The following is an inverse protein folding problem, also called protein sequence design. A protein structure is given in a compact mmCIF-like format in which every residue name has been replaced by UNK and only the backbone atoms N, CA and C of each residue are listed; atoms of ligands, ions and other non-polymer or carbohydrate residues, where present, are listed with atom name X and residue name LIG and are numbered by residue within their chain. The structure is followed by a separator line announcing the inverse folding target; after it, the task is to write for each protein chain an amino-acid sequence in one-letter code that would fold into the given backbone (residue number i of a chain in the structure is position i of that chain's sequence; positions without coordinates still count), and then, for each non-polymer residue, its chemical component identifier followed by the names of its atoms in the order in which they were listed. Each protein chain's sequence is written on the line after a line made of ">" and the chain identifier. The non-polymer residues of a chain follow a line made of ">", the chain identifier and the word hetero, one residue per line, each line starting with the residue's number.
data_IF_941399678822
#
_entry.id   IF_941399678822
#
_cell.length_a   1.000
_cell.length_b   1.000
_cell.length_c   1.000
_cell.angle_alpha   90.00
_cell.angle_beta   90.00
_cell.angle_gamma   90.00
#
_symmetry.space_group_name_H-M   'P 1'
#
loop_
_entity.id
_entity.type
_entity.pdbx_description
1 polymer ?
#
# COMPACT_ATOMS: atom_id res chain seq x y z
N UNK A 1 -12.86 -13.05 -70.16
CA UNK A 1 -12.23 -11.85 -69.90
C UNK A 1 -10.77 -12.92 -68.93
N UNK A 2 -9.43 -11.70 -69.57
CA UNK A 2 -8.82 -12.16 -68.25
C UNK A 2 -8.94 -11.30 -67.32
N UNK A 3 -8.12 -11.52 -66.46
CA UNK A 3 -7.96 -10.74 -65.19
C UNK A 3 -7.66 -9.49 -65.14
N UNK A 4 -6.61 -8.55 -65.86
CA UNK A 4 -6.28 -7.30 -66.11
C UNK A 4 -6.93 -6.86 -66.61
N UNK A 5 -8.11 -7.49 -67.42
CA UNK A 5 -9.15 -6.13 -68.50
C UNK A 5 -10.17 -5.87 -67.14
N UNK A 6 -10.32 -7.06 -66.41
CA UNK A 6 -11.61 -6.47 -65.22
C UNK A 6 -10.29 -6.06 -64.21
N UNK A 7 -9.54 -6.00 -63.58
CA UNK A 7 -8.84 -5.05 -62.88
C UNK A 7 -8.87 -3.56 -63.77
N UNK A 8 -8.68 -3.28 -65.03
CA UNK A 8 -8.57 -2.26 -65.65
C UNK A 8 -9.98 -1.08 -65.88
N UNK A 9 -11.35 -2.34 -65.89
CA UNK A 9 -12.43 -1.89 -65.77
C UNK A 9 -12.88 -1.15 -64.54
N UNK A 10 -12.04 -2.16 -62.94
CA UNK A 10 -12.57 -1.62 -61.57
C UNK A 10 -11.84 -0.83 -61.56
N UNK A 11 -10.37 0.23 -61.84
CA UNK A 11 -9.48 0.84 -62.05
C UNK A 11 -10.10 2.11 -62.01
N UNK A 12 -10.89 1.90 -63.99
CA UNK A 12 -11.29 2.82 -64.75
C UNK A 12 -12.96 3.60 -64.13
N UNK A 13 -13.25 2.78 -63.37
CA UNK A 13 -15.06 2.84 -62.43
C UNK A 13 -14.95 3.84 -61.14
N UNK A 14 -13.51 3.51 -60.62
CA UNK A 14 -12.95 4.00 -59.36
C UNK A 14 -12.39 5.73 -60.14
N UNK A 15 -11.97 5.71 -61.03
CA UNK A 15 -11.13 6.75 -61.20
C UNK A 15 -12.90 8.23 -61.78
N UNK A 16 -13.92 7.52 -61.76
CA UNK A 16 -14.53 8.13 -62.74
C UNK A 16 -15.38 9.08 -61.87
N UNK A 17 -15.61 8.69 -60.65
CA UNK A 17 -16.61 8.92 -59.13
C UNK A 17 -14.83 9.59 -58.20
N UNK A 18 -14.14 10.04 -58.38
CA UNK A 18 -13.24 10.21 -57.21
C UNK A 18 -13.17 10.29 -55.96
N UNK A 19 -14.57 12.00 -55.69
CA UNK A 19 -14.59 12.53 -55.02
C UNK A 19 -15.52 11.15 -53.85
N UNK A 20 -16.31 10.70 -54.76
CA UNK A 20 -16.49 9.03 -53.81
C UNK A 20 -16.45 8.01 -53.35
N UNK A 21 -15.12 7.56 -54.45
CA UNK A 21 -14.16 7.02 -54.14
C UNK A 21 -13.21 7.27 -52.76
N UNK A 22 -12.71 8.79 -52.86
CA UNK A 22 -11.96 9.41 -51.83
C UNK A 22 -12.48 9.33 -50.77
N UNK A 23 -13.57 9.82 -50.58
CA UNK A 23 -14.47 9.76 -49.08
C UNK A 23 -14.69 8.12 -48.31
N UNK A 24 -15.08 7.21 -49.28
CA UNK A 24 -15.04 5.75 -48.97
C UNK A 24 -13.89 5.37 -48.30
N UNK A 25 -12.58 5.75 -49.23
CA UNK A 25 -11.45 4.70 -49.03
C UNK A 25 -10.87 5.91 -47.31
N UNK A 26 -11.27 7.30 -47.52
CA UNK A 26 -10.86 7.85 -46.13
C UNK A 26 -11.83 6.91 -45.00
N UNK A 27 -12.76 7.25 -44.68
CA UNK A 27 -13.95 6.33 -44.23
C UNK A 27 -13.35 4.88 -43.36
N UNK A 28 -12.68 3.89 -44.78
CA UNK A 28 -12.35 3.02 -44.09
C UNK A 28 -11.13 3.21 -43.78
N UNK A 29 -10.21 3.59 -44.18
CA UNK A 29 -8.63 4.04 -43.20
C UNK A 29 -8.92 4.45 -41.90
N UNK A 30 -10.23 5.82 -41.74
CA UNK A 30 -10.32 6.31 -40.39
C UNK A 30 -10.94 5.05 -39.33
N UNK A 31 -11.64 4.26 -40.16
CA UNK A 31 -12.40 2.79 -39.26
C UNK A 31 -10.88 2.00 -38.78
N UNK A 32 -10.41 1.48 -39.91
CA UNK A 32 -9.39 0.78 -39.45
C UNK A 32 -8.16 0.98 -38.51
N UNK A 33 -7.86 2.64 -38.68
CA UNK A 33 -6.66 2.70 -37.93
C UNK A 33 -7.36 2.85 -36.67
N UNK A 34 -8.71 3.34 -36.34
CA UNK A 34 -9.27 3.86 -34.78
C UNK A 34 -9.30 2.01 -34.26
N UNK A 35 -8.94 1.05 -34.96
CA UNK A 35 -9.53 0.31 -34.24
C UNK A 35 -8.10 -0.72 -34.46
N UNK A 36 -7.00 -0.26 -34.66
CA UNK A 36 -5.50 -0.67 -34.42
C UNK A 36 -4.98 0.01 -33.27
N UNK A 37 -5.84 1.55 -33.45
CA UNK A 37 -5.52 2.22 -32.17
C UNK A 37 -5.75 1.77 -30.95
N UNK A 38 -7.40 1.49 -31.14
CA UNK A 38 -7.87 1.18 -30.21
C UNK A 38 -7.24 -0.14 -29.05
N UNK A 39 -6.80 -1.56 -30.13
CA UNK A 39 -5.87 -2.40 -29.48
C UNK A 39 -5.20 -1.81 -29.04
N UNK A 40 -4.38 -1.42 -29.70
CA UNK A 40 -2.62 -1.02 -29.59
C UNK A 40 -2.26 -0.69 -28.28
N UNK A 41 -3.09 0.52 -27.98
CA UNK A 41 -3.35 1.32 -26.55
C UNK A 41 -4.22 0.40 -25.50
N UNK A 42 -4.82 -0.13 -25.74
CA UNK A 42 -5.60 -1.17 -24.25
C UNK A 42 -4.22 -1.91 -24.10
N UNK A 43 -3.80 -2.52 -24.79
CA UNK A 43 -2.92 -3.43 -24.48
C UNK A 43 -1.51 -2.71 -23.91
N UNK A 44 -0.68 -1.99 -24.87
CA UNK A 44 0.12 -1.02 -23.96
C UNK A 44 0.16 -0.25 -22.63
N UNK A 45 -1.27 0.01 -22.27
CA UNK A 45 -1.66 0.74 -21.32
C UNK A 45 -1.84 -0.54 -20.17
N UNK A 46 -2.53 -1.64 -20.10
CA UNK A 46 -2.33 -2.56 -19.50
C UNK A 46 -1.10 -2.90 -18.90
N UNK A 47 -0.40 -3.30 -19.74
CA UNK A 47 1.40 -3.64 -19.32
C UNK A 47 1.91 -2.69 -18.45
N UNK A 48 1.84 -1.45 -19.52
CA UNK A 48 2.61 -0.14 -18.54
C UNK A 48 1.85 -0.21 -16.73
N UNK A 49 0.49 -0.22 -17.03
CA UNK A 49 -0.21 -0.42 -15.55
C UNK A 49 0.04 -1.67 -14.56
N UNK A 50 0.41 -2.94 -15.22
CA UNK A 50 0.91 -3.73 -14.24
C UNK A 50 2.12 -3.46 -13.65
N UNK A 51 3.20 -2.91 -14.87
CA UNK A 51 4.65 -2.63 -14.42
C UNK A 51 4.09 -1.65 -12.69
N UNK A 52 3.56 -0.46 -13.23
CA UNK A 52 3.73 0.44 -12.52
C UNK A 52 2.92 -0.23 -10.87
N UNK A 53 1.98 -1.02 -10.81
CA UNK A 53 1.15 -1.46 -9.80
C UNK A 53 2.30 -2.74 -9.22
N UNK A 54 3.26 -3.10 -9.60
CA UNK A 54 4.60 -4.16 -9.27
C UNK A 54 5.37 -3.09 -8.28
N UNK A 55 5.67 -1.81 -9.18
CA UNK A 55 6.15 -0.99 -8.50
C UNK A 55 6.20 -0.39 -7.29
N UNK A 56 4.57 -0.06 -7.43
CA UNK A 56 3.44 0.62 -6.05
C UNK A 56 3.65 0.05 -4.94
N UNK A 57 3.86 -1.62 -5.09
CA UNK A 57 2.94 -2.12 -3.86
C UNK A 57 3.22 -3.82 -4.22
N UNK A 58 2.88 -4.48 -3.30
CA UNK A 58 3.06 -5.98 -3.80
C UNK A 58 1.26 -6.36 -3.90
N UNK A 59 1.20 -6.61 -5.12
CA UNK A 59 0.09 -7.13 -5.44
C UNK A 59 -0.41 -8.30 -4.79
N UNK A 60 -0.49 -8.56 -3.86
CA UNK A 60 -0.76 -9.88 -3.09
C UNK A 60 -1.11 -9.41 -1.52
N UNK A 61 -0.91 -8.39 -1.15
CA UNK A 61 -1.99 -7.60 0.47
C UNK A 61 -3.20 -7.36 -0.29
N UNK A 62 -4.08 -7.58 1.09
CA UNK A 62 -5.30 -6.82 1.52
C UNK A 62 -5.40 -6.43 2.73
N UNK A 63 -5.60 -5.27 2.62
CA UNK A 63 -5.94 -4.28 3.96
C UNK A 63 -7.46 -4.75 4.13
N UNK A 64 -7.54 -5.24 5.43
CA UNK A 64 -9.03 -5.56 5.58
C UNK A 64 -9.13 -4.46 7.01
N UNK A 65 -10.30 -3.67 6.82
CA UNK A 65 -10.66 -2.73 8.29
C UNK A 65 -12.17 -2.75 8.63
N UNK A 66 -12.13 -2.30 9.72
CA UNK A 66 -13.17 -2.15 10.28
C UNK A 66 -13.75 -0.60 10.99
N UNK A 67 -13.79 -0.01 9.18
CA UNK A 67 -14.39 1.28 9.62
C UNK A 67 -16.43 1.38 9.75
N UNK A 68 -16.36 1.00 10.83
CA UNK A 68 -17.78 1.89 11.32
C UNK A 68 -18.67 0.34 11.85
N UNK A 69 -19.45 1.11 12.69
CA UNK A 69 -20.26 0.44 13.55
C UNK A 69 -21.36 -0.68 12.98
N UNK A 70 -20.82 -1.49 11.93
CA UNK A 70 -21.38 -2.75 11.73
C UNK A 70 -21.53 -3.46 12.78
N UNK A 71 -22.90 -4.39 13.14
CA UNK A 71 -22.98 -5.79 14.01
C UNK A 71 -21.18 -6.76 13.84
N UNK A 72 -20.16 -6.66 12.58
CA UNK A 72 -19.45 -7.49 12.83
C UNK A 72 -17.94 -6.69 13.06
N UNK A 73 -17.92 -7.49 13.87
CA UNK A 73 -16.29 -7.15 14.86
C UNK A 73 -15.29 -8.05 14.22
N UNK A 74 -13.82 -7.28 13.91
CA UNK A 74 -12.86 -7.94 13.29
C UNK A 74 -12.00 -8.05 14.61
N UNK A 75 -12.80 -9.42 15.10
CA UNK A 75 -12.04 -10.15 16.39
C UNK A 75 -10.87 -11.43 16.24
N UNK A 76 -10.65 -12.05 17.22
CA UNK A 76 -9.73 -13.25 17.04
C UNK A 76 -10.59 -14.12 15.94
N UNK A 77 -12.04 -14.12 16.31
CA UNK A 77 -12.59 -15.14 15.80
C UNK A 77 -12.82 -14.85 14.07
N UNK A 78 -13.02 -13.78 14.06
CA UNK A 78 -13.02 -13.60 12.61
C UNK A 78 -11.70 -13.58 11.77
N UNK A 79 -10.34 -13.34 12.39
CA UNK A 79 -9.11 -13.02 11.98
C UNK A 79 -8.98 -14.59 11.68
N UNK A 80 -9.16 -15.70 12.64
CA UNK A 80 -8.89 -17.47 12.43
C UNK A 80 -9.47 -17.70 10.99
N UNK A 81 -11.12 -17.39 10.68
CA UNK A 81 -12.06 -17.38 10.03
C UNK A 81 -10.86 -16.85 8.29
N UNK A 82 -10.71 -15.74 8.61
CA UNK A 82 -9.62 -15.41 7.26
C UNK A 82 -8.44 -15.50 6.71
N UNK A 83 -7.77 -16.74 8.08
CA UNK A 83 -6.86 -16.75 8.27
C UNK A 83 -6.77 -18.60 7.60
N UNK A 84 -8.07 -19.39 7.58
CA UNK A 84 -8.12 -20.49 7.36
C UNK A 84 -8.56 -20.44 6.11
N UNK A 85 -9.35 -19.10 5.24
CA UNK A 85 -9.10 -18.89 3.54
C UNK A 85 -7.98 -20.10 2.73
N UNK A 86 -8.83 -20.61 1.93
CA UNK A 86 -7.81 -21.07 0.53
C UNK A 86 -7.03 -19.72 -0.09
N UNK A 87 -5.88 -19.92 -0.38
CA UNK A 87 -5.04 -18.80 -0.53
C UNK A 87 -4.46 -17.64 -0.23
N UNK A 88 -4.73 -18.01 1.55
CA UNK A 88 -4.18 -16.75 2.15
C UNK A 88 -3.26 -18.00 2.93
N UNK A 89 -2.21 -17.20 2.70
CA UNK A 89 -0.73 -17.16 3.39
C UNK A 89 -0.35 -16.86 4.63
N UNK A 90 -0.75 -15.86 5.23
CA UNK A 90 -0.83 -15.40 6.52
C UNK A 90 -1.73 -14.20 6.24
N UNK A 91 -2.66 -14.00 7.85
CA UNK A 91 -3.35 -12.81 8.02
C UNK A 91 -2.98 -12.25 9.45
N UNK A 92 -2.40 -11.16 9.81
CA UNK A 92 -2.03 -10.08 10.51
C UNK A 92 -2.66 -9.07 11.36
N UNK A 93 -2.93 -8.79 12.47
CA UNK A 93 -3.67 -7.79 13.09
C UNK A 93 -2.64 -6.44 12.79
N UNK A 94 -2.93 -5.04 12.26
CA UNK A 94 -2.21 -4.43 11.88
C UNK A 94 -2.44 -3.43 13.16
N UNK A 95 -2.32 -3.79 14.38
CA UNK A 95 -2.28 -3.18 15.73
C UNK A 95 -1.63 -1.54 16.03
N UNK A 96 -2.29 -0.60 15.97
CA UNK A 96 -1.91 1.12 16.26
C UNK A 96 -1.32 0.51 18.51
N UNK A 97 -0.36 1.07 18.56
CA UNK A 97 -0.86 0.91 19.89
C UNK A 97 -1.50 2.70 20.23
N UNK A 98 -2.29 2.04 21.71
CA UNK A 98 -3.47 2.60 22.07
C UNK A 98 -2.94 3.52 23.30
N UNK A 99 -1.49 3.39 23.71
CA UNK A 99 -0.72 4.35 24.88
C UNK A 99 0.16 4.95 24.19
N UNK A 100 0.12 6.61 24.20
CA UNK A 100 1.14 7.52 23.66
C UNK A 100 2.65 6.85 24.28
N UNK A 101 3.12 5.64 23.37
CA UNK A 101 4.49 5.68 24.25
C UNK A 101 5.84 6.79 23.30
N UNK A 102 6.93 7.09 24.16
CA UNK A 102 7.79 7.82 23.64
C UNK A 102 9.20 6.73 23.73
N UNK A 103 10.10 6.84 22.90
CA UNK A 103 11.28 6.57 23.03
C UNK A 103 12.42 8.25 23.33
N UNK A 104 13.43 7.32 24.60
CA UNK A 104 14.22 8.35 25.20
C UNK A 104 15.31 7.74 25.20
N UNK A 105 16.74 8.64 24.91
CA UNK A 105 17.80 8.24 25.76
C UNK A 105 17.84 8.03 26.98
N UNK A 106 18.89 6.75 26.66
CA UNK A 106 19.38 6.37 28.57
C UNK A 106 19.40 8.02 29.64
N UNK A 107 20.49 9.03 28.98
CA UNK A 107 20.83 10.42 29.72
C UNK A 107 19.64 11.48 29.74
N UNK A 108 18.62 10.85 29.19
CA UNK A 108 17.08 11.80 28.66
C UNK A 108 17.44 13.22 28.10
N UNK A 109 18.38 13.46 27.01
CA UNK A 109 18.76 14.47 26.60
C UNK A 109 18.00 14.50 25.05
N UNK A 110 17.85 13.12 25.01
CA UNK A 110 17.02 13.05 22.97
C UNK A 110 15.75 12.62 23.57
N UNK A 111 14.34 12.75 22.90
CA UNK A 111 13.07 12.27 22.82
C UNK A 111 12.81 12.15 21.88
N UNK A 112 11.86 11.54 21.23
CA UNK A 112 11.10 10.87 20.37
C UNK A 112 9.43 10.43 20.72
N UNK A 113 8.62 11.06 19.75
CA UNK A 113 7.41 10.25 19.88
C UNK A 113 7.43 9.51 18.77
N UNK A 114 6.90 8.36 18.67
CA UNK A 114 6.85 7.23 17.86
C UNK A 114 5.52 6.46 18.27
N UNK A 115 5.39 5.83 16.77
CA UNK A 115 4.35 5.07 16.31
C UNK A 115 4.63 3.69 16.68
N UNK A 116 3.98 2.51 17.56
CA UNK A 116 4.23 1.53 17.66
C UNK A 116 2.59 0.64 16.79
N UNK A 117 3.55 -0.52 16.07
CA UNK A 117 2.82 -1.19 15.71
C UNK A 117 2.68 -3.13 15.91
N UNK A 118 1.82 -3.25 16.84
CA UNK A 118 1.76 -4.80 17.08
C UNK A 118 1.50 -5.80 15.51
N UNK A 119 2.32 -6.69 15.04
CA UNK A 119 2.33 -7.98 14.20
C UNK A 119 2.40 -9.24 14.84
N UNK A 120 1.59 -10.07 14.34
CA UNK A 120 2.65 -11.20 14.09
C UNK A 120 3.87 -11.09 13.89
N UNK A 121 4.89 -12.21 14.91
CA UNK A 121 6.03 -12.48 14.54
C UNK A 121 6.16 -12.53 12.78
N UNK A 122 5.25 -13.98 12.64
CA UNK A 122 5.79 -14.56 11.53
C UNK A 122 5.29 -14.02 9.80
N UNK A 123 4.53 -12.43 10.40
CA UNK A 123 4.55 -12.24 9.07
C UNK A 123 4.91 -10.62 8.63
N UNK A 124 5.96 -10.36 9.33
CA UNK A 124 7.21 -9.61 9.27
C UNK A 124 7.57 -9.89 8.18
N UNK A 125 8.27 -10.73 7.83
CA UNK A 125 9.21 -12.09 6.56
C UNK A 125 7.76 -11.91 5.40
N UNK A 126 6.46 -12.78 6.25
CA UNK A 126 5.91 -12.53 4.81
C UNK A 126 5.60 -11.42 4.60
N UNK A 127 4.73 -10.38 4.97
CA UNK A 127 4.65 -8.64 4.32
C UNK A 127 6.26 -8.88 3.80
N UNK A 128 6.99 -8.88 3.61
CA UNK A 128 8.45 -8.85 2.69
C UNK A 128 9.07 -7.33 3.34
N UNK A 129 8.80 -7.15 4.65
CA UNK A 129 9.54 -5.93 5.19
C UNK A 129 11.05 -6.73 5.29
N UNK A 130 12.14 -5.59 4.82
CA UNK A 130 13.34 -5.79 4.72
C UNK A 130 14.36 -4.76 5.52
N UNK A 131 15.43 -5.28 5.98
CA UNK A 131 15.82 -4.90 7.13
C UNK A 131 17.08 -4.16 6.40
N UNK A 132 17.78 -3.11 7.03
CA UNK A 132 18.97 -2.18 6.65
C UNK A 132 20.34 -2.89 7.63
N UNK A 133 19.89 -3.27 8.52
CA UNK A 133 20.76 -3.92 9.35
C UNK A 133 20.04 -4.35 10.91
N UNK A 134 20.58 -5.32 11.12
CA UNK A 134 20.27 -5.73 12.23
C UNK A 134 19.14 -7.27 12.05
N UNK A 135 18.27 -7.76 12.61
CA UNK A 135 17.87 -8.87 12.64
C UNK A 135 16.35 -8.82 12.69
N UNK A 136 15.02 -9.46 12.73
CA UNK A 136 13.65 -9.33 12.83
C UNK A 136 14.00 -9.25 14.57
N UNK A 137 12.55 -9.07 14.78
CA UNK A 137 12.17 -9.07 16.33
C UNK A 137 11.71 -10.52 17.20
N UNK A 138 11.04 -11.28 15.21
CA UNK A 138 10.44 -12.24 15.56
C UNK A 138 12.15 -13.72 15.91
N UNK A 139 12.74 -13.64 15.56
CA UNK A 139 14.51 -14.21 16.09
C UNK A 139 14.88 -13.64 17.58
N UNK A 140 14.20 -12.69 18.01
CA UNK A 140 14.62 -12.55 19.32
C UNK A 140 13.99 -13.01 20.45
N UNK A 141 14.43 -13.64 21.42
CA UNK A 141 13.59 -14.04 22.61
C UNK A 141 13.93 -13.40 23.45
N UNK A 142 14.49 -12.23 23.63
CA UNK A 142 14.41 -10.71 24.60
C UNK A 142 12.69 -10.43 24.60
N UNK A 143 12.27 -9.96 25.81
CA UNK A 143 11.84 -8.84 26.08
C UNK A 143 11.55 -7.58 25.73
N UNK A 144 10.47 -6.94 24.92
CA UNK A 144 10.15 -5.56 24.15
C UNK A 144 11.13 -5.71 23.22
N UNK A 145 11.30 -6.83 21.92
CA UNK A 145 12.01 -6.95 20.63
C UNK A 145 11.24 -5.97 20.25
N UNK A 146 12.07 -5.20 18.90
CA UNK A 146 11.57 -4.35 18.40
C UNK A 146 12.30 -4.12 16.96
N UNK A 147 11.50 -3.99 16.05
CA UNK A 147 12.56 -3.14 14.80
C UNK A 147 12.17 -1.71 14.73
N UNK A 148 12.78 -1.10 14.76
CA UNK A 148 12.77 0.60 14.06
C UNK A 148 12.44 0.90 12.40
N UNK A 149 11.70 1.30 12.46
CA UNK A 149 11.38 2.09 10.41
C UNK A 149 12.94 3.04 10.11
N UNK A 150 13.30 3.04 9.51
CA UNK A 150 14.28 3.77 8.20
C UNK A 150 14.77 5.34 9.43
N UNK A 151 13.57 6.02 9.33
CA UNK A 151 13.81 7.09 9.85
C UNK A 151 13.39 8.24 11.33
N UNK A 152 12.53 6.97 11.75
CA UNK A 152 12.80 6.64 13.56
C UNK A 152 13.91 7.37 14.38
N UNK A 153 14.92 7.45 14.06
CA UNK A 153 16.00 7.82 14.51
C UNK A 153 15.83 9.22 14.10
N UNK A 154 15.56 9.88 13.36
CA UNK A 154 15.32 11.58 12.51
C UNK A 154 14.34 12.31 13.62
N UNK A 155 13.44 11.24 14.31
CA UNK A 155 12.29 11.85 15.36
C UNK A 155 12.63 12.40 16.33
N UNK A 156 13.82 11.87 16.96
CA UNK A 156 14.73 12.47 18.16
C UNK A 156 14.89 13.93 18.43
N UNK A 157 14.25 14.29 18.98
CA UNK A 157 14.77 16.26 19.41
C UNK A 157 15.20 16.53 20.75
N UNK A 158 16.17 17.10 20.52
CA UNK A 158 17.22 17.66 21.95
C UNK A 158 16.57 18.39 22.70
N UNK A 159 16.12 17.88 24.21
CA UNK A 159 15.09 18.20 25.01
C UNK A 159 15.71 19.18 25.90
N UNK A 160 16.69 19.35 25.65
CA UNK A 160 17.21 20.90 26.09
C UNK A 160 17.63 21.77 25.30
N UNK A 161 17.23 21.74 23.96
CA UNK A 161 16.79 22.96 22.86
C UNK A 161 15.52 23.75 22.48
N UNK A 162 15.41 24.41 22.53
CA UNK A 162 13.92 25.71 22.09
C UNK A 162 14.07 25.63 20.56
N UNK A 163 15.14 25.56 20.24
CA UNK A 163 14.99 26.07 18.70
C UNK A 163 16.39 24.78 18.13
N UNK A 164 15.98 25.06 17.18
CA UNK A 164 17.06 23.83 15.96
C UNK A 164 17.44 22.48 16.74
N UNK A 165 16.36 21.65 17.54
CA UNK A 165 16.44 20.51 18.49
C UNK A 165 16.20 19.37 18.03
N UNK A 166 16.53 19.14 16.54
CA UNK A 166 15.92 18.20 15.61
C UNK A 166 17.07 18.39 14.30
N UNK A 167 17.39 17.08 14.18
CA UNK A 167 18.02 16.71 12.36
C UNK A 167 17.02 16.55 11.24
N UNK A 168 17.35 17.16 10.11
CA UNK A 168 16.42 16.68 9.11
C UNK A 168 17.10 16.15 8.23
N UNK A 169 16.62 15.09 7.94
CA UNK A 169 17.09 13.84 7.13
C UNK A 169 17.60 14.81 5.77
N UNK A 170 17.01 15.53 5.06
CA UNK A 170 17.66 16.09 3.73
C UNK A 170 18.07 17.06 4.14
N UNK A 171 18.92 17.77 5.22
CA UNK A 171 19.98 18.33 5.34
C UNK A 171 21.60 17.46 5.33
N UNK A 172 22.44 18.25 4.38
CA UNK A 172 23.86 17.63 4.40
C UNK A 172 24.79 18.39 5.20
N UNK A 173 26.00 17.83 6.13
CA UNK A 173 26.99 18.26 6.49
C UNK A 173 27.58 19.44 4.93
N UNK A 174 29.25 19.90 5.09
CA UNK A 174 29.82 20.72 4.61
C UNK A 174 30.54 19.67 3.43
N UNK A 175 30.48 18.44 3.80
CA UNK A 175 30.99 17.73 2.62
C UNK A 175 29.99 17.17 1.76
N UNK A 176 28.77 17.18 2.04
CA UNK A 176 27.72 16.83 0.92
C UNK A 176 27.49 15.45 1.40
N UNK A 177 27.43 14.95 2.71
CA UNK A 177 26.82 13.92 3.57
C UNK A 177 26.22 14.35 4.00
N UNK A 178 24.83 13.15 4.26
CA UNK A 178 23.60 13.03 5.37
C UNK A 178 23.98 13.29 6.49
N UNK A 179 23.03 14.24 7.13
CA UNK A 179 23.32 14.78 8.77
C UNK A 179 22.75 13.32 9.83
N UNK A 180 23.84 12.75 10.58
CA UNK A 180 23.51 12.08 11.34
C UNK A 180 22.51 12.36 12.45
N UNK A 181 21.86 11.36 12.59
CA UNK A 181 20.67 12.06 13.37
C UNK A 181 21.34 11.78 14.99
N UNK A 182 20.53 12.18 15.93
CA UNK A 182 21.65 12.21 17.41
C UNK A 182 21.59 11.09 18.68
N UNK A 183 20.75 9.97 17.69
CA UNK A 183 20.32 8.60 18.49
C UNK A 183 20.51 7.54 17.10
N UNK A 184 21.51 6.36 17.78
CA UNK A 184 21.53 5.38 16.41
C UNK A 184 20.55 4.50 17.45
N UNK A 185 19.99 4.20 16.58
CA UNK A 185 19.15 3.11 17.29
C UNK A 185 19.53 1.48 17.79
N UNK A 186 20.63 1.44 17.16
CA UNK A 186 21.09 -0.13 17.24
C UNK A 186 22.03 -0.02 18.27
N UNK A 187 23.08 1.29 18.52
CA UNK A 187 24.05 0.93 19.33
C UNK A 187 23.59 2.23 20.63
N UNK A 188 22.91 2.78 20.69
CA UNK A 188 22.43 3.47 21.75
C UNK A 188 21.25 3.13 22.97
N UNK A 189 21.51 3.00 23.93
CA UNK A 189 20.56 2.43 25.24
C UNK A 189 19.61 3.53 25.01
N UNK A 190 18.56 2.91 24.64
CA UNK A 190 17.00 3.57 25.02
C UNK A 190 16.40 3.61 26.32
N UNK A 191 15.04 4.08 26.63
CA UNK A 191 14.27 3.53 26.95
C UNK A 191 12.85 4.42 26.42
N UNK A 192 12.20 3.49 26.59
CA UNK A 192 10.35 3.49 26.27
C UNK A 192 9.87 3.68 27.63
N UNK A 193 9.53 4.85 27.33
CA UNK A 193 8.00 5.27 28.21
C UNK A 193 6.86 6.08 27.84
N UNK A 194 6.00 5.49 28.93
CA UNK A 194 4.84 6.90 28.61
C UNK A 194 4.49 6.95 30.02
N UNK A 195 4.00 8.37 30.14
CA UNK A 195 3.55 9.33 30.98
C UNK A 195 2.30 9.18 30.87
N UNK A 196 1.71 9.44 32.47
CA UNK A 196 0.40 9.56 33.16
C UNK A 196 0.13 10.88 33.75
N UNK A 197 -1.41 11.66 33.47
CA UNK A 197 -1.16 12.66 34.41
C UNK A 197 -2.98 12.58 34.92
N UNK A 198 -2.60 13.23 36.00
CA UNK A 198 -3.68 13.08 37.06
C UNK A 198 -4.93 14.06 36.11
N UNK A 199 -6.28 14.02 36.74
CA UNK A 199 -7.24 15.20 36.70
C UNK A 199 -6.53 16.53 36.75
N UNK A 200 -5.77 17.26 37.38
CA UNK A 200 -5.17 18.01 37.00
C UNK A 200 -4.25 18.70 36.50
N UNK A 201 -3.71 17.86 35.85
CA UNK A 201 -2.43 17.87 34.71
C UNK A 201 -1.21 17.39 35.67
N UNK A 202 -1.44 16.69 36.89
CA UNK A 202 0.29 16.60 37.52
C UNK A 202 0.64 14.89 36.47
N UNK A 203 1.92 15.01 36.95
CA UNK A 203 3.00 13.84 35.89
C UNK A 203 2.23 12.89 37.35
N UNK A 204 1.57 11.87 36.86
CA UNK A 204 1.72 10.13 37.65
C UNK A 204 3.08 9.20 37.42
N UNK A 205 3.21 8.84 38.41
CA UNK A 205 4.21 7.58 37.17
C UNK A 205 3.90 6.79 36.59
N UNK A 206 4.74 7.47 35.08
CA UNK A 206 4.79 6.86 33.95
C UNK A 206 5.30 4.79 34.30
N UNK A 207 5.34 4.47 32.91
CA UNK A 207 5.30 3.25 32.47
C UNK A 207 7.24 3.77 32.05
N UNK A 208 7.79 2.49 32.36
CA UNK A 208 9.51 2.56 31.53
C UNK A 208 9.79 1.40 31.68
N UNK A 209 10.87 0.90 30.36
CA UNK A 209 10.70 -0.12 29.95
C UNK A 209 11.53 -0.13 29.36
N UNK A 210 13.07 -1.23 29.36
CA UNK A 210 14.23 -0.75 28.33
C UNK A 210 14.00 -1.74 26.95
N UNK A 211 13.66 -0.92 26.14
CA UNK A 211 13.46 -2.02 24.86
C UNK A 211 14.83 -2.52 24.26
N UNK A 212 14.52 -3.60 23.50
CA UNK A 212 15.76 -4.60 22.89
C UNK A 212 15.28 -4.12 21.06
N UNK A 213 16.08 -3.19 20.45
CA UNK A 213 16.11 -2.87 19.27
C UNK A 213 17.03 -3.84 18.52
N UNK A 214 16.06 -4.79 17.62
CA UNK A 214 16.71 -5.99 17.06
C UNK A 214 17.38 -5.59 15.65
N UNK A 215 16.46 -4.72 14.97
CA UNK A 215 17.07 -4.25 13.44
C UNK A 215 16.59 -2.53 13.06
N UNK A 216 16.75 -2.30 11.85
CA UNK A 216 16.36 -1.19 11.64
C UNK A 216 15.43 -1.56 10.13
N UNK A 217 14.59 -1.17 9.57
CA UNK A 217 13.89 -1.54 8.16
C UNK A 217 14.48 -0.64 7.11
N UNK A 218 14.68 -0.86 5.79
CA UNK A 218 15.04 0.24 4.47
C UNK A 218 13.55 0.63 4.94
N UNK A 219 13.40 1.78 4.12
CA UNK A 219 12.36 2.98 3.73
C UNK A 219 12.03 1.99 2.67
N UNK A 220 10.67 1.45 2.33
CA UNK A 220 9.79 1.08 1.35
C UNK A 220 8.25 1.83 1.69
N UNK A 221 8.19 3.37 1.38
CA UNK A 221 6.96 3.17 0.42
C UNK A 221 5.78 2.81 0.06
N UNK A 222 5.92 1.91 -0.76
CA UNK A 222 5.35 0.72 -1.24
C UNK A 222 4.84 -0.29 -0.56
N UNK A 223 5.13 -0.50 0.65
CA UNK A 223 4.96 -1.37 1.61
C UNK A 223 4.07 -0.36 3.02
N UNK A 224 4.21 1.02 2.98
CA UNK A 224 3.44 1.89 4.08
C UNK A 224 4.57 2.51 4.75
N UNK A 225 3.61 3.56 5.59
CA UNK A 225 4.77 4.61 6.02
C UNK A 225 5.38 3.76 7.34
N UNK A 226 4.97 2.87 7.97
CA UNK A 226 5.23 2.39 9.14
C UNK A 226 7.22 1.44 8.59
N UNK A 227 7.31 1.45 7.52
CA UNK A 227 8.63 1.25 7.35
C UNK A 227 9.74 2.20 7.52
N UNK A 228 9.20 3.65 7.19
CA UNK A 228 9.86 4.64 7.46
C UNK A 228 9.68 5.62 8.84
N UNK A 229 8.68 5.56 9.24
CA UNK A 229 8.14 6.22 10.74
C UNK A 229 7.80 5.41 12.13
N UNK A 230 7.62 3.95 11.98
CA UNK A 230 6.71 3.78 13.01
C UNK A 230 8.22 2.24 13.53
N UNK A 231 7.51 2.02 15.06
CA UNK A 231 8.38 0.67 15.10
C UNK A 231 7.39 -0.25 15.30
N UNK A 232 7.74 -1.76 15.37
CA UNK A 232 7.19 -2.96 14.93
C UNK A 232 7.81 -3.75 15.75
N UNK A 233 6.37 -4.12 16.24
CA UNK A 233 6.87 -5.45 17.50
C UNK A 233 5.59 -6.55 17.45
N UNK A 234 5.94 -7.59 18.42
CA UNK A 234 5.27 -8.36 18.71
C UNK A 234 3.42 -8.02 19.13
N UNK A 235 2.79 -8.45 18.65
CA UNK A 235 1.75 -7.81 19.01
C UNK A 235 1.53 -8.33 20.53
N UNK A 236 1.38 -9.65 20.90
CA UNK A 236 1.44 -9.88 22.10
C UNK A 236 2.27 -9.01 23.21
N UNK A 237 3.41 -8.90 23.48
CA UNK A 237 4.52 -8.17 24.22
C UNK A 237 3.56 -6.36 24.06
N UNK A 238 2.95 -6.39 22.79
CA UNK A 238 2.61 -4.71 22.86
C UNK A 238 1.25 -4.70 23.71
N UNK A 239 0.59 -5.75 23.33
CA UNK A 239 -0.69 -5.79 23.99
C UNK A 239 -0.38 -5.73 25.53
N UNK A 240 0.86 -6.91 26.28
CA UNK A 240 1.27 -6.63 27.61
C UNK A 240 2.16 -5.88 27.96
N UNK A 241 2.11 -4.91 27.35
CA UNK A 241 3.09 -3.31 27.72
C UNK A 241 1.92 -2.78 28.11
N UNK A 242 1.22 -2.65 27.05
CA UNK A 242 0.01 -1.30 27.14
C UNK A 242 -0.94 -1.66 28.85
N UNK A 243 -1.12 -3.30 28.85
CA UNK A 243 -2.01 -3.68 30.17
C UNK A 243 -1.16 -3.89 31.76
N UNK A 244 0.49 -3.39 31.30
CA UNK A 244 1.21 -3.17 32.39
C UNK A 244 1.03 -1.08 32.59
N UNK A 245 0.67 -0.39 31.29
CA UNK A 245 0.52 0.98 32.06
C UNK A 245 -0.87 1.04 32.13
N UNK A 246 -1.81 0.44 32.12
CA UNK A 246 -2.90 0.74 32.54
C UNK A 246 -2.95 0.27 33.82
N UNK A 247 -2.76 -0.62 34.36
CA UNK A 247 -2.05 -1.29 35.60
C UNK A 247 -1.91 -0.32 36.82
N UNK A 248 -0.59 0.73 36.07
CA UNK A 248 0.26 1.88 36.46
C UNK A 248 -0.61 3.12 36.60
N UNK A 249 -1.22 3.48 35.42
CA UNK A 249 -1.83 4.59 34.96
C UNK A 249 -3.28 4.75 35.97
N UNK A 250 -4.08 3.15 36.44
CA UNK A 250 -5.21 3.24 36.79
C UNK A 250 -6.38 3.55 35.61
N UNK A 251 -5.85 3.86 34.88
CA UNK A 251 -6.99 3.70 33.40
C UNK A 251 -7.58 2.99 33.41
N UNK A 252 -9.01 2.86 32.75
CA UNK A 252 -9.82 1.59 32.62
C UNK A 252 -8.84 1.69 30.92
N UNK A 253 -8.48 -0.07 30.68
CA UNK A 253 -8.01 -0.14 29.57
C UNK A 253 -9.18 -0.38 28.54
N UNK A 254 -8.95 -0.15 27.33
CA UNK A 254 -9.53 -0.17 26.06
C UNK A 254 -9.83 -1.24 25.75
N UNK A 255 -10.61 -2.00 25.14
CA UNK A 255 -11.13 -3.55 24.31
C UNK A 255 -9.77 -3.60 23.37
N UNK A 256 -9.32 -4.10 23.90
CA UNK A 256 -8.05 -4.80 22.87
C UNK A 256 -8.33 -6.12 22.21
N UNK A 257 -9.81 -6.63 21.83
CA UNK A 257 -10.12 -7.47 20.93
C UNK A 257 -10.44 -7.24 19.68
N UNK A 258 -11.00 -6.24 19.39
CA UNK A 258 -11.54 -5.48 18.56
C UNK A 258 -9.88 -5.02 17.55
N UNK A 259 -9.63 -5.54 16.53
CA UNK A 259 -8.70 -4.52 15.27
C UNK A 259 -9.13 -3.50 14.55
N UNK A 260 -8.32 -2.83 14.45
CA UNK A 260 -9.18 -1.41 13.57
C UNK A 260 -8.62 -2.01 11.70
N UNK A 261 -7.66 -2.71 11.96
CA UNK A 261 -6.74 -3.36 10.89
C UNK A 261 -6.50 -4.42 10.64
N UNK A 262 -6.38 -5.24 9.58
CA UNK A 262 -6.23 -6.31 9.50
C UNK A 262 -5.13 -6.55 8.11
N UNK A 263 -4.14 -6.88 8.08
CA UNK A 263 -3.31 -7.05 6.70
C UNK A 263 -3.81 -8.64 6.34
N UNK A 264 -3.90 -8.88 5.13
CA UNK A 264 -3.45 -10.68 4.30
C UNK A 264 -2.86 -10.14 3.53
N UNK A 265 -1.85 -11.30 3.90
CA UNK A 265 -1.18 -11.70 2.34
C UNK A 265 -1.78 -12.99 1.80
N UNK A 266 -2.24 -13.41 0.18
CA UNK A 266 -2.09 -14.34 -0.37
C UNK A 266 -1.28 -14.76 -1.02
N UNK A 267 -1.15 -16.27 -1.02
CA UNK A 267 -0.21 -16.95 -1.99
C UNK A 267 0.35 -16.49 -3.06
N UNK A 268 -0.93 -15.71 -4.23
CA UNK A 268 -0.05 -15.04 -5.51
C UNK A 268 -1.27 -13.83 -5.91
N UNK A 269 -1.27 -13.38 -6.98
CA UNK A 269 -2.15 -12.02 -7.09
C UNK A 269 -3.40 -12.88 -7.91
N UNK A 270 -3.19 -14.04 -8.42
CA UNK A 270 -4.67 -14.02 -9.35
C UNK A 270 -5.62 -14.34 -7.76
N UNK A 271 -5.31 -14.56 -7.29
CA UNK A 271 -5.93 -15.13 -5.41
C UNK A 271 -6.60 -13.56 -4.98
N UNK A 272 -6.27 -13.03 -5.43
CA UNK A 272 -6.64 -11.66 -4.59
C UNK A 272 -7.98 -11.58 -4.32
N UNK A 273 -8.40 -11.43 -5.78
CA UNK A 273 -9.76 -11.02 -6.30
C UNK A 273 -10.90 -11.55 -5.24
N UNK A 274 -10.47 -12.90 -5.15
CA UNK A 274 -11.61 -13.99 -4.45
C UNK A 274 -11.56 -14.30 -3.23
N UNK A 275 -10.43 -14.08 -2.45
CA UNK A 275 -10.17 -13.60 -0.94
C UNK A 275 -10.54 -12.31 -0.41
N UNK A 276 -10.41 -11.20 -1.48
CA UNK A 276 -11.06 -10.22 -1.26
C UNK A 276 -12.57 -10.49 -0.89
N UNK A 277 -13.34 -10.73 -2.22
CA UNK A 277 -14.76 -10.81 -2.26
C UNK A 277 -15.46 -11.73 -1.24
N UNK A 278 -14.41 -12.76 -0.59
CA UNK A 278 -15.21 -13.66 0.39
C UNK A 278 -14.86 -12.94 1.82
N UNK A 279 -13.77 -12.30 2.17
CA UNK A 279 -13.64 -11.09 2.93
C UNK A 279 -14.78 -10.04 2.72
N UNK A 280 -15.09 -9.39 2.12
CA UNK A 280 -16.20 -7.85 1.69
C UNK A 280 -17.69 -8.65 1.97
N UNK A 281 -18.11 -10.19 1.71
CA UNK A 281 -19.17 -11.03 2.02
C UNK A 281 -18.85 -11.20 3.24
N UNK A 282 -18.00 -11.38 4.49
CA UNK A 282 -17.94 -11.46 5.84
C UNK A 282 -18.50 -10.51 6.70
N UNK A 283 -18.99 -9.24 5.32
CA UNK A 283 -19.10 -7.59 6.40
C UNK A 283 -17.91 -6.51 6.41
N UNK A 284 -16.58 -7.17 5.82
CA UNK A 284 -15.80 -6.15 6.29
C UNK A 284 -15.06 -5.11 4.83
N UNK A 285 -14.68 -4.27 5.12
CA UNK A 285 -14.17 -3.25 4.21
C UNK A 285 -12.48 -3.49 4.03
N UNK A 286 -12.40 -3.77 2.46
CA UNK A 286 -11.17 -4.15 2.10
C UNK A 286 -10.44 -3.49 0.67
N UNK A 287 -9.52 -3.44 0.71
CA UNK A 287 -8.46 -2.31 -0.33
C UNK A 287 -6.96 -3.03 -0.48
N UNK A 288 -7.02 -3.07 -1.71
CA UNK A 288 -5.65 -3.92 -2.47
C UNK A 288 -5.41 -3.36 -4.09
N UNK A 289 -4.47 -3.41 -4.27
CA UNK A 289 -4.10 -2.82 -5.52
C UNK A 289 -4.78 -3.80 -6.60
N UNK A 290 -5.45 -4.81 -6.19
CA UNK A 290 -6.21 -5.41 -7.63
C UNK A 290 -7.30 -4.16 -7.46
N UNK A 291 -8.36 -3.40 -6.44
CA UNK A 291 -9.49 -2.28 -6.41
C UNK A 291 -8.31 -1.33 -7.87
N UNK A 292 -7.67 -1.04 -7.63
CA UNK A 292 -7.14 0.18 -8.57
C UNK A 292 -6.64 -0.59 -9.94
N UNK A 293 -6.48 -1.73 -9.74
CA UNK A 293 -6.10 -2.65 -11.28
C UNK A 293 -8.05 -2.22 -12.23
N UNK A 294 -8.91 -2.33 -11.48
CA UNK A 294 -10.16 -2.85 -11.30
C UNK A 294 -10.70 -1.33 -12.23
N UNK A 295 -9.99 -0.77 -11.55
CA UNK A 295 -10.88 0.69 -11.85
C UNK A 295 -9.82 1.87 -13.31
N UNK A 296 -8.65 1.52 -13.43
CA UNK A 296 -8.00 1.40 -14.45
C UNK A 296 -8.57 0.29 -15.90
N UNK A 297 -9.41 -1.01 -15.33
CA UNK A 297 -9.84 -1.95 -16.30
C UNK A 297 -10.83 -1.15 -17.40
N UNK A 298 -11.78 -0.45 -16.17
CA UNK A 298 -12.92 -0.03 -16.60
C UNK A 298 -12.89 1.77 -17.40
N UNK A 299 -11.59 2.23 -16.67
CA UNK A 299 -11.25 3.34 -17.55
C UNK A 299 -10.64 3.00 -19.14
N UNK A 300 -10.23 1.66 -19.60
CA UNK A 300 -9.68 1.79 -20.51
C UNK A 300 -11.13 1.18 -21.71
N UNK A 301 -12.17 0.30 -20.87
CA UNK A 301 -12.80 -0.11 -21.39
C UNK A 301 -13.85 0.78 -21.80
N UNK A 302 -13.99 2.03 -21.01
CA UNK A 302 -14.60 2.97 -21.43
C UNK A 302 -14.13 3.68 -22.93
N UNK A 303 -12.63 3.85 -22.62
CA UNK A 303 -12.03 4.81 -24.02
C UNK A 303 -12.11 3.77 -24.83
N UNK A 304 -12.04 2.68 -25.08
CA UNK A 304 -12.09 1.72 -26.02
C UNK A 304 -13.77 1.72 -26.57
N UNK A 305 -14.57 2.09 -25.82
CA UNK A 305 -15.97 2.09 -26.32
C UNK A 305 -16.05 3.34 -26.40
N UNK A 306 -15.85 4.14 -26.54
CA UNK A 306 -15.67 5.44 -27.54
C UNK A 306 -15.25 5.23 -28.76
N UNK A 307 -13.84 4.95 -28.75
CA UNK A 307 -12.95 4.46 -30.02
C UNK A 307 -13.63 3.73 -31.25
N UNK A 308 -14.13 2.44 -30.66
CA UNK A 308 -14.69 1.57 -31.37
C UNK A 308 -16.17 1.89 -31.91
N UNK A 309 -16.94 2.93 -31.09
CA UNK A 309 -18.23 3.78 -31.36
C UNK A 309 -17.52 4.57 -32.94
N UNK A 310 -16.72 5.01 -32.53
CA UNK A 310 -16.47 6.03 -33.70
C UNK A 310 -15.93 5.40 -34.88
N UNK A 311 -14.77 4.30 -34.62
CA UNK A 311 -14.83 3.25 -35.91
C UNK A 311 -15.81 2.85 -36.34
N UNK A 312 -16.75 2.34 -35.92
CA UNK A 312 -17.97 1.48 -36.38
C UNK A 312 -18.59 2.37 -37.17
N UNK A 313 -18.88 4.10 -36.23
CA UNK A 313 -19.59 4.45 -37.56
C UNK A 313 -19.13 5.22 -38.94
N UNK A 314 -17.86 5.31 -38.64
CA UNK A 314 -16.78 5.38 -39.76
C UNK A 314 -16.86 4.53 -41.24
N UNK A 315 -16.72 3.29 -40.35
CA UNK A 315 -17.13 1.83 -41.34
C UNK A 315 -18.36 2.29 -42.13
N UNK A 316 -19.85 1.92 -41.10
CA UNK A 316 -20.93 2.07 -41.61
C UNK A 316 -20.72 3.32 -42.83
N UNK A 317 -20.66 4.43 -42.43
CA UNK A 317 -20.75 5.25 -43.59
C UNK A 317 -20.11 5.22 -44.86
N UNK A 318 -18.39 4.60 -44.34
CA UNK A 318 -18.02 3.48 -45.63
C UNK A 318 -18.90 2.85 -46.70
N UNK A 319 -19.21 1.98 -45.77
CA UNK A 319 -20.05 0.34 -46.32
C UNK A 319 -21.07 1.32 -46.55
N UNK A 320 -22.39 2.55 -46.82
CA UNK A 320 -23.00 2.71 -47.60
C UNK A 320 -22.45 3.63 -48.91
N UNK A 321 -21.97 4.53 -48.60
CA UNK A 321 -20.90 4.87 -49.67
C UNK A 321 -20.72 3.73 -51.36
N UNK A 322 -20.18 2.65 -50.42
CA UNK A 322 -19.90 1.25 -51.14
C UNK A 322 -21.11 1.08 -51.72
N UNK A 323 -22.06 0.55 -51.28
CA UNK A 323 -23.43 0.17 -51.66
C UNK A 323 -23.86 1.07 -52.66
N UNK A 324 -23.85 2.75 -52.40
CA UNK A 324 -24.44 3.03 -53.24
C UNK A 324 -23.65 3.27 -54.39
N UNK A 325 -22.08 2.60 -55.12
CA UNK A 325 -21.87 2.83 -56.27
C UNK A 325 -22.20 1.98 -57.04
#
# INVERSE_FOLDING_TARGET
>A
MRISDLLSVCLRNLTRRRLRTALTVIGVVIGVCAIILMVSLGIGARESMMQMLQEWGDLTIINVYNYGGGETKLDDKALSKIQAMDHVQIATPFYSSRVSFRLKSRNGRYAAYTNIIGIYPEAFDALGYKLSDGTSFADSKKDYSMVAGANVAYSFRDTKKKRNNYVDRNQTDAMGNPKKPFVDMMKDKLVLYSESYDNNGNLKKGLEVTPNVTGVMVEDWNKGWETSECILMDINQLKALEQKYYKISGEKAPDTTNYDEVRVKCVDAASVAAVQQSITDMGFQCSSMEDTRKMFDEQLTMIQTMLGGLAAISLFVAAIGIANT
#
